data_IF_032112944552
#
_entry.id   IF_032112944552
#
_cell.length_a   1.000
_cell.length_b   1.000
_cell.length_c   1.000
_cell.angle_alpha   90.00
_cell.angle_beta   90.00
_cell.angle_gamma   90.00
#
_symmetry.space_group_name_H-M   'P 1'
#
loop_
_entity.id
_entity.type
_entity.pdbx_description
1 polymer ?
#
# COMPACT_ATOMS: atom_id res chain seq x y z
N UNK A 1 -8.17 -12.74 23.32
CA UNK A 1 -7.95 -12.72 21.90
C UNK A 1 -6.88 -13.39 21.46
N UNK A 2 -7.00 -14.50 20.43
CA UNK A 2 -6.00 -15.31 19.60
C UNK A 2 -4.95 -13.96 19.00
N UNK A 3 -4.17 -14.18 19.07
CA UNK A 3 -3.15 -13.72 18.14
C UNK A 3 -2.76 -13.29 16.58
N UNK A 4 -2.78 -12.92 15.80
CA UNK A 4 -2.89 -12.99 14.34
C UNK A 4 -0.99 -12.62 14.11
N UNK A 5 -0.67 -13.27 13.90
CA UNK A 5 0.77 -13.44 13.18
C UNK A 5 1.29 -13.45 11.86
N UNK A 6 2.11 -12.90 11.30
CA UNK A 6 2.30 -12.97 9.53
C UNK A 6 3.45 -13.65 9.42
N UNK A 7 3.81 -14.61 8.64
CA UNK A 7 4.55 -15.83 8.31
C UNK A 7 5.84 -15.10 6.94
N UNK A 8 4.77 -14.58 6.11
CA UNK A 8 6.02 -14.51 4.88
C UNK A 8 4.75 -13.05 4.41
N UNK A 9 5.65 -12.56 3.64
CA UNK A 9 5.27 -10.93 2.92
C UNK A 9 6.44 -10.88 1.46
N UNK A 10 5.28 -10.94 0.41
CA UNK A 10 5.61 -10.32 -1.10
C UNK A 10 4.68 -9.40 -1.49
N UNK A 11 5.37 -8.82 -2.96
CA UNK A 11 4.74 -8.28 -3.74
C UNK A 11 5.43 -8.79 -5.25
N UNK A 12 4.52 -7.74 -6.11
CA UNK A 12 5.47 -7.60 -7.26
C UNK A 12 5.47 -6.62 -7.39
N UNK A 13 7.10 -6.42 -8.67
CA UNK A 13 7.22 -5.19 -8.44
C UNK A 13 6.38 -4.18 -9.24
N UNK A 14 6.38 -2.91 -8.81
CA UNK A 14 5.19 -1.69 -9.75
C UNK A 14 5.53 -1.23 -10.83
N UNK A 15 4.42 -1.44 -11.47
CA UNK A 15 4.77 -1.05 -12.54
C UNK A 15 4.38 0.70 -12.94
N UNK A 16 4.50 1.62 -13.70
CA UNK A 16 3.76 2.00 -14.67
C UNK A 16 2.14 2.08 -15.05
N UNK A 17 1.52 2.19 -15.17
CA UNK A 17 0.22 2.34 -15.58
C UNK A 17 0.15 3.14 -17.10
N UNK A 18 0.88 2.37 -18.04
CA UNK A 18 1.10 3.05 -18.97
C UNK A 18 0.68 1.93 -20.46
N UNK A 19 -0.23 1.97 -20.89
CA UNK A 19 -0.33 1.00 -22.01
C UNK A 19 0.80 0.93 -23.27
N UNK A 20 1.82 1.60 -23.21
CA UNK A 20 3.14 1.65 -24.09
C UNK A 20 4.41 1.33 -23.45
N UNK A 21 4.22 1.74 -22.24
CA UNK A 21 6.11 1.18 -21.52
C UNK A 21 5.76 0.68 -20.06
N UNK A 22 4.20 0.41 -19.73
CA UNK A 22 4.14 -0.28 -18.46
C UNK A 22 4.87 -1.61 -18.45
N UNK A 23 5.01 -2.32 -17.94
CA UNK A 23 6.16 -3.24 -17.55
C UNK A 23 4.79 -4.19 -17.54
N UNK A 24 3.79 -3.86 -16.97
CA UNK A 24 2.62 -4.79 -16.89
C UNK A 24 1.50 -5.03 -17.83
N UNK A 25 1.70 -4.25 -18.79
CA UNK A 25 0.59 -3.55 -19.63
C UNK A 25 -0.10 -4.71 -20.42
N UNK A 26 0.25 -6.20 -20.76
CA UNK A 26 0.15 -7.18 -21.60
C UNK A 26 -0.32 -8.40 -20.30
N UNK A 27 -0.37 -8.08 -18.47
CA UNK A 27 -0.13 -8.69 -17.44
C UNK A 27 -1.78 -8.36 -16.74
N UNK A 28 -2.42 -9.43 -17.01
CA UNK A 28 -3.52 -9.14 -16.10
C UNK A 28 -3.62 -9.14 -14.49
N UNK A 29 -4.63 -8.16 -13.84
CA UNK A 29 -4.41 -8.19 -12.43
C UNK A 29 -4.85 -9.25 -11.55
N UNK A 30 -5.80 -10.12 -11.98
CA UNK A 30 -5.99 -11.28 -11.68
C UNK A 30 -4.76 -12.74 -11.59
N UNK A 31 -4.39 -12.49 -12.79
CA UNK A 31 -3.10 -13.26 -12.55
C UNK A 31 -1.45 -12.57 -11.68
N UNK A 32 -1.72 -11.49 -12.02
CA UNK A 32 -0.26 -11.24 -11.02
C UNK A 32 -1.28 -11.40 -9.57
N UNK A 33 -2.15 -11.22 -8.71
CA UNK A 33 -2.67 -12.34 -7.16
C UNK A 33 -2.54 -13.12 -7.37
N UNK A 34 -2.91 -14.18 -8.36
CA UNK A 34 -2.51 -15.59 -8.18
C UNK A 34 -0.97 -15.86 -8.27
N UNK A 35 -0.64 -14.95 -9.21
CA UNK A 35 0.99 -15.20 -9.03
C UNK A 35 1.42 -15.28 -7.37
N UNK A 36 1.35 -14.44 -6.58
CA UNK A 36 1.64 -14.26 -5.24
C UNK A 36 1.40 -14.97 -4.26
N UNK A 37 -0.13 -15.72 -4.36
CA UNK A 37 -0.74 -16.58 -4.10
C UNK A 37 -0.21 -17.72 -3.60
N UNK A 38 0.58 -18.08 -5.01
CA UNK A 38 1.06 -19.11 -5.52
C UNK A 38 2.75 -18.89 -4.73
N UNK A 39 3.20 -18.01 -4.95
CA UNK A 39 4.27 -17.76 -4.25
C UNK A 39 4.56 -17.83 -2.62
N UNK A 40 3.60 -17.42 -2.03
CA UNK A 40 3.30 -18.02 -0.98
C UNK A 40 3.55 -19.08 -0.21
N UNK A 41 2.70 -19.53 -0.91
CA UNK A 41 2.54 -21.42 -0.68
C UNK A 41 3.54 -22.14 -1.14
N UNK A 42 4.60 -21.82 -1.94
CA UNK A 42 6.43 -22.40 -2.33
C UNK A 42 7.08 -21.81 -1.54
N UNK A 43 6.84 -20.45 -1.22
CA UNK A 43 8.13 -20.14 -0.51
C UNK A 43 7.99 -20.63 1.40
N UNK A 44 6.67 -20.57 1.86
CA UNK A 44 6.50 -20.88 3.38
C UNK A 44 6.46 -22.32 3.73
N UNK A 45 6.33 -23.07 2.28
CA UNK A 45 6.11 -24.57 2.18
C UNK A 45 4.55 -25.32 2.87
N UNK A 46 3.57 -24.27 2.75
CA UNK A 46 2.45 -24.66 3.84
C UNK A 46 1.62 -25.43 2.83
N UNK A 47 0.84 -26.07 3.63
CA UNK A 47 -0.29 -27.30 2.82
C UNK A 47 -1.05 -26.29 2.35
N UNK A 48 -1.29 -25.99 1.55
CA UNK A 48 -2.74 -25.71 0.63
C UNK A 48 -3.67 -25.45 1.35
N UNK A 49 -4.04 -26.60 1.51
CA UNK A 49 -5.22 -27.68 2.23
C UNK A 49 -5.57 -26.58 3.42
N UNK A 50 -4.65 -26.07 3.80
CA UNK A 50 -4.76 -25.71 5.64
C UNK A 50 -5.28 -24.08 5.19
N UNK A 51 -5.06 -23.45 4.10
CA UNK A 51 -5.76 -21.68 3.60
C UNK A 51 -7.00 -21.63 3.40
N UNK A 52 -7.74 -21.57 4.32
CA UNK A 52 -9.12 -21.09 4.88
C UNK A 52 -10.13 -20.03 3.81
N UNK A 53 -8.99 -18.75 4.04
CA UNK A 53 -9.87 -17.64 3.28
C UNK A 53 -8.90 -16.71 2.50
N UNK A 54 -9.27 -15.71 2.10
CA UNK A 54 -9.28 -15.10 1.08
C UNK A 54 -9.19 -13.92 1.58
N UNK A 55 -8.44 -12.87 1.92
CA UNK A 55 -8.90 -11.57 1.75
C UNK A 55 -8.24 -10.68 0.74
N UNK A 56 -8.67 -9.93 0.16
CA UNK A 56 -8.25 -8.86 -1.06
C UNK A 56 -8.48 -7.72 -1.43
N UNK A 57 -7.91 -6.69 -0.84
CA UNK A 57 -8.46 -4.98 -1.14
C UNK A 57 -8.20 -5.01 -3.32
N UNK A 58 -9.01 -4.36 -3.39
CA UNK A 58 -9.30 -4.00 -5.26
C UNK A 58 -10.43 -2.56 -5.11
N UNK A 59 -9.79 -1.85 -5.42
CA UNK A 59 -10.48 -0.21 -5.32
C UNK A 59 -11.41 -0.71 -7.18
N UNK A 60 -10.80 -0.47 -8.02
CA UNK A 60 -11.34 -0.50 -9.07
C UNK A 60 -12.07 -2.14 -9.41
N UNK A 61 -13.37 -2.61 -9.21
CA UNK A 61 -13.21 -4.08 -8.71
C UNK A 61 -14.71 -3.87 -10.07
N UNK A 62 -13.70 -3.95 -11.76
CA UNK A 62 -14.75 -4.18 -12.46
C UNK A 62 -13.40 -4.74 -13.55
N UNK A 63 -13.88 -5.15 -14.93
CA UNK A 63 -13.06 -6.03 -16.03
C UNK A 63 -12.92 -7.15 -15.25
N UNK A 64 -11.09 -7.79 -15.31
CA UNK A 64 -10.47 -8.39 -14.88
C UNK A 64 -10.13 -8.31 -13.54
N UNK A 65 -10.79 -7.06 -12.40
CA UNK A 65 -10.31 -6.84 -11.12
C UNK A 65 -12.28 -7.14 -10.49
N UNK A 66 -12.93 -7.26 -11.79
CA UNK A 66 -14.22 -7.55 -10.99
C UNK A 66 -14.39 -8.72 -10.53
N UNK A 67 -15.83 -9.28 -9.94
CA UNK A 67 -16.45 -10.42 -9.77
C UNK A 67 -15.99 -11.16 -8.97
N UNK A 68 -15.53 -10.71 -7.90
CA UNK A 68 -14.86 -11.46 -6.48
C UNK A 68 -13.48 -11.71 -7.00
N UNK A 69 -12.24 -10.86 -7.53
CA UNK A 69 -10.83 -10.66 -7.73
C UNK A 69 -10.10 -11.88 -6.76
N UNK A 70 -10.38 -12.19 -5.50
CA UNK A 70 -9.72 -12.76 -4.67
C UNK A 70 -9.94 -14.30 -4.75
N UNK A 71 -11.48 -14.73 -5.21
CA UNK A 71 -11.61 -15.80 -5.15
C UNK A 71 -11.08 -16.47 -6.50
N UNK A 72 -11.44 -15.45 -8.07
CA UNK A 72 -10.69 -15.95 -9.24
C UNK A 72 -9.28 -16.27 -8.89
N UNK A 73 -8.59 -15.54 -8.20
CA UNK A 73 -7.20 -15.08 -7.83
C UNK A 73 -6.62 -16.63 -7.39
N UNK A 74 -7.37 -17.09 -6.34
CA UNK A 74 -7.17 -18.41 -5.43
C UNK A 74 -7.47 -19.47 -6.52
N UNK A 75 -8.70 -19.95 -7.40
CA UNK A 75 -8.37 -20.62 -8.64
C UNK A 75 -7.53 -20.84 -9.14
N UNK A 76 -7.36 -19.81 -9.36
CA UNK A 76 -5.79 -19.44 -10.71
C UNK A 76 -5.11 -20.01 -10.32
N UNK A 77 -4.13 -19.48 -8.79
CA UNK A 77 -3.24 -19.67 -8.21
C UNK A 77 -3.30 -21.94 -7.46
N UNK A 78 -4.56 -22.00 -8.07
CA UNK A 78 -4.63 -23.69 -7.75
C UNK A 78 -4.83 -23.97 -6.39
N UNK A 79 -4.88 -23.14 -5.38
CA UNK A 79 -5.63 -23.31 -4.07
C UNK A 79 -6.71 -24.32 -4.07
N UNK A 80 -6.87 -24.83 -3.05
CA UNK A 80 -8.09 -25.19 -3.10
C UNK A 80 -9.89 -24.81 -3.11
N UNK A 81 -10.51 -25.67 -3.52
CA UNK A 81 -11.98 -25.28 -3.90
C UNK A 81 -12.64 -24.79 -2.52
N UNK A 82 -12.31 -25.34 -1.39
CA UNK A 82 -12.86 -25.00 0.09
C UNK A 82 -12.33 -23.99 0.40
N UNK A 83 -11.04 -23.05 0.06
CA UNK A 83 -10.86 -22.21 0.56
C UNK A 83 -11.68 -20.94 0.02
N UNK A 84 -12.09 -19.73 1.01
CA UNK A 84 -13.41 -18.66 0.57
C UNK A 84 -12.12 -17.56 -0.33
N UNK A 85 -13.28 -16.65 -0.20
CA UNK A 85 -12.42 -15.19 -1.02
C UNK A 85 -13.34 -14.25 -1.08
N UNK A 86 -13.06 -12.91 -0.23
CA UNK A 86 -13.29 -12.00 -0.49
C UNK A 86 -12.53 -10.68 -0.81
N UNK A 87 -13.14 -9.55 -2.45
CA UNK A 87 -12.88 -8.69 -2.77
C UNK A 87 -13.29 -7.47 -1.62
N UNK A 88 -12.37 -6.59 -0.93
CA UNK A 88 -12.96 -5.80 0.17
C UNK A 88 -12.45 -3.93 -0.76
N UNK A 89 -12.84 -2.97 -0.43
CA UNK A 89 -13.00 -1.75 -1.15
C UNK A 89 -12.80 -0.83 0.69
N UNK A 90 -11.77 -0.24 0.78
CA UNK A 90 -11.59 1.39 1.52
C UNK A 90 -10.27 1.70 0.69
N UNK A 91 -10.69 2.02 -0.67
CA UNK A 91 -10.06 2.51 -1.39
C UNK A 91 -8.44 2.19 -1.65
N UNK A 92 -7.63 3.26 -0.87
CA UNK A 92 -5.98 3.41 -0.87
C UNK A 92 -5.68 2.62 0.31
N UNK A 93 -6.55 1.98 1.09
CA UNK A 93 -6.32 1.43 2.13
C UNK A 93 -6.60 -0.11 2.18
N UNK A 94 -7.48 -0.30 0.90
CA UNK A 94 -8.26 -1.55 1.00
C UNK A 94 -6.60 -2.85 1.14
N UNK A 95 -5.53 -3.23 0.68
CA UNK A 95 -4.77 -3.85 1.25
C UNK A 95 -4.18 -4.04 2.77
N UNK A 96 -4.07 -3.21 3.46
CA UNK A 96 -4.24 -3.18 4.93
C UNK A 96 -5.38 -3.32 5.44
N UNK A 97 -6.21 -2.66 5.15
CA UNK A 97 -7.79 -3.39 5.55
C UNK A 97 -7.83 -4.86 5.69
N UNK A 98 -7.13 -5.62 4.61
CA UNK A 98 -7.19 -7.22 4.35
C UNK A 98 -7.09 -7.79 5.23
N UNK A 99 -5.20 -7.36 5.48
CA UNK A 99 -4.98 -7.20 7.20
C UNK A 99 -5.24 -7.47 8.14
N UNK A 100 -6.15 -6.36 8.74
CA UNK A 100 -6.82 -6.31 9.57
C UNK A 100 -8.11 -6.53 9.67
N UNK A 101 -8.72 -7.45 8.91
CA UNK A 101 -9.87 -8.27 8.53
C UNK A 101 -9.42 -9.39 8.71
N UNK A 102 -8.61 -9.83 8.55
CA UNK A 102 -7.59 -11.32 9.30
C UNK A 102 -7.38 -11.02 10.18
N UNK A 103 -7.02 -10.48 10.76
CA UNK A 103 -6.38 -10.43 12.10
C UNK A 103 -7.63 -10.20 13.11
N UNK A 104 -8.49 -9.73 12.61
CA UNK A 104 -10.12 -9.68 13.12
C UNK A 104 -10.76 -11.17 13.45
N UNK A 105 -10.59 -11.92 12.33
CA UNK A 105 -11.37 -12.99 11.69
C UNK A 105 -10.38 -14.20 13.16
N UNK A 106 -9.00 -13.94 12.90
CA UNK A 106 -8.51 -14.75 13.63
C UNK A 106 -8.98 -14.65 15.49
N UNK A 107 -8.72 -13.19 15.32
CA UNK A 107 -9.09 -12.84 16.74
C UNK A 107 -10.54 -13.27 17.30
N UNK A 108 -11.42 -13.40 16.74
CA UNK A 108 -12.94 -13.71 16.81
C UNK A 108 -12.84 -15.60 16.67
N UNK A 109 -12.27 -16.28 15.92
CA UNK A 109 -12.17 -17.77 16.31
C UNK A 109 -12.64 -17.86 15.26
N UNK A 110 -13.03 -17.01 13.90
CA UNK A 110 -13.48 -18.22 12.86
C UNK A 110 -12.37 -18.32 12.12
N UNK A 111 -11.58 -18.16 11.41
CA UNK A 111 -10.51 -19.28 10.56
C UNK A 111 -9.14 -18.48 11.23
N UNK A 112 -8.35 -19.65 11.02
CA UNK A 112 -6.69 -19.84 11.52
C UNK A 112 -5.58 -19.34 10.46
N UNK A 113 -6.08 -19.83 9.44
CA UNK A 113 -5.32 -19.36 8.42
C UNK A 113 -5.80 -18.69 6.79
N UNK A 114 -5.40 -17.57 6.62
CA UNK A 114 -5.30 -16.74 5.40
C UNK A 114 -4.39 -15.89 4.96
N UNK A 115 -4.69 -15.70 3.82
CA UNK A 115 -3.82 -14.95 2.76
C UNK A 115 -4.72 -13.26 2.59
N UNK A 116 -3.72 -12.34 3.25
CA UNK A 116 -4.71 -10.92 3.15
C UNK A 116 -3.14 -10.77 2.21
N UNK A 117 -3.90 -9.15 1.21
CA UNK A 117 -3.43 -8.46 0.08
C UNK A 117 -5.00 -7.55 -0.66
N UNK A 118 -3.62 -7.01 -1.74
CA UNK A 118 -4.36 -6.56 -2.91
C UNK A 118 -3.40 -6.76 -4.09
N UNK A 119 -4.63 -5.98 -4.86
CA UNK A 119 -4.25 -5.52 -6.29
C UNK A 119 -4.55 -4.15 -6.62
N UNK A 120 -3.90 -3.36 -7.91
CA UNK A 120 -4.41 -2.63 -8.41
C UNK A 120 -4.11 -2.77 -9.85
N UNK A 121 -4.68 -2.21 -10.83
CA UNK A 121 -4.04 -2.51 -12.35
C UNK A 121 -4.64 -1.08 -12.80
N UNK A 122 -4.13 -0.05 -12.92
CA UNK A 122 -4.77 1.26 -13.09
C UNK A 122 -4.37 1.88 -14.74
N UNK A 123 -3.91 0.86 -15.40
CA UNK A 123 -3.18 0.75 -16.60
C UNK A 123 -4.74 0.16 -17.58
N UNK A 124 -5.19 -0.82 -17.00
CA UNK A 124 -6.36 -1.99 -18.15
C UNK A 124 -7.86 -0.88 -17.38
N UNK A 125 -7.94 -0.59 -15.43
CA UNK A 125 -8.60 -0.39 -15.32
C UNK A 125 -8.77 1.13 -14.67
N UNK A 126 -9.02 2.24 -15.39
CA UNK A 126 -8.65 3.45 -14.51
C UNK A 126 -9.62 3.94 -13.34
N UNK A 127 -9.15 4.95 -12.99
CA UNK A 127 -9.54 5.12 -11.71
C UNK A 127 -10.44 6.23 -12.09
N UNK A 128 -11.65 5.88 -10.97
CA UNK A 128 -13.21 6.30 -11.44
C UNK A 128 -13.96 6.12 -12.83
N UNK A 129 -13.30 4.47 -13.27
CA UNK A 129 -14.30 4.36 -14.83
C UNK A 129 -15.24 4.07 -14.33
N UNK A 130 -16.55 4.20 -14.63
CA UNK A 130 -18.25 3.83 -14.28
C UNK A 130 -18.24 4.78 -13.35
N UNK A 131 -17.51 5.10 -12.36
CA UNK A 131 -18.34 5.43 -10.93
C UNK A 131 -19.42 7.09 -11.25
N UNK A 132 -20.56 6.42 -10.81
CA UNK A 132 -21.68 7.66 -10.40
C UNK A 132 -21.68 8.12 -9.61
N UNK A 133 -21.23 9.07 -9.07
CA UNK A 133 -21.23 9.56 -7.79
C UNK A 133 -22.89 10.26 -7.23
N UNK A 134 -23.13 10.56 -6.09
CA UNK A 134 -24.16 10.36 -5.90
C UNK A 134 -24.83 11.93 -5.72
N UNK A 135 -26.08 12.76 -6.07
CA UNK A 135 -25.82 14.14 -6.31
C UNK A 135 -25.72 14.81 -5.08
N UNK A 136 -26.56 14.11 -4.06
CA UNK A 136 -27.09 14.25 -2.82
C UNK A 136 -25.45 14.39 -1.71
N UNK A 137 -24.25 14.24 -2.26
CA UNK A 137 -23.28 14.09 -1.75
C UNK A 137 -22.31 15.61 -1.71
N UNK A 138 -23.38 16.52 -2.98
CA UNK A 138 -22.42 17.96 -3.42
C UNK A 138 -23.18 18.38 -2.40
N UNK A 139 -24.30 18.07 -2.16
CA UNK A 139 -25.56 19.26 -1.39
C UNK A 139 -24.71 19.45 -0.22
N UNK A 140 -23.56 18.56 0.51
CA UNK A 140 -22.85 18.68 1.65
C UNK A 140 -21.27 19.25 1.36
N UNK A 141 -20.47 18.94 0.21
CA UNK A 141 -19.31 18.58 -0.24
C UNK A 141 -19.04 18.88 -1.00
N UNK A 142 -18.09 19.83 -1.45
CA UNK A 142 -17.57 20.42 -2.98
C UNK A 142 -17.12 18.93 -3.52
N UNK A 143 -17.40 19.39 -5.24
CA UNK A 143 -17.43 18.03 -5.82
C UNK A 143 -15.86 17.91 -6.34
N UNK A 144 -15.24 19.13 -5.52
CA UNK A 144 -13.25 19.06 -5.77
C UNK A 144 -12.57 17.66 -4.70
N UNK A 145 -13.31 17.12 -3.66
CA UNK A 145 -13.57 16.20 -3.37
C UNK A 145 -12.98 14.67 -4.07
N UNK A 146 -13.69 14.44 -5.24
CA UNK A 146 -13.29 13.54 -6.25
C UNK A 146 -12.32 13.28 -6.59
N UNK A 147 -11.15 15.08 -6.64
CA UNK A 147 -10.11 15.16 -7.17
C UNK A 147 -8.89 15.25 -5.94
N UNK A 148 -8.14 13.69 -5.75
CA UNK A 148 -7.29 13.96 -4.63
C UNK A 148 -6.03 15.07 -4.73
N UNK A 149 -5.84 15.61 -5.82
CA UNK A 149 -4.86 16.46 -6.67
C UNK A 149 -5.15 17.80 -5.62
N UNK A 150 -6.53 17.91 -5.87
CA UNK A 150 -7.40 19.04 -5.04
C UNK A 150 -7.06 19.39 -3.85
N UNK A 151 -7.49 18.02 -3.48
CA UNK A 151 -7.60 17.85 -1.73
C UNK A 151 -5.89 18.25 -1.28
N UNK A 152 -4.53 17.77 -2.07
CA UNK A 152 -3.13 17.58 -1.55
C UNK A 152 -3.07 19.20 -1.77
N UNK A 153 -3.59 19.93 -2.71
CA UNK A 153 -3.17 21.77 -2.94
C UNK A 153 -4.34 21.98 -1.56
N UNK A 154 -5.20 21.89 -1.42
CA UNK A 154 -6.10 22.49 -0.11
C UNK A 154 -5.21 21.77 1.36
N UNK A 155 -4.58 20.99 1.59
CA UNK A 155 -3.27 20.56 2.57
C UNK A 155 -2.44 21.78 2.27
N UNK A 156 -1.48 22.22 1.68
CA UNK A 156 -0.38 22.77 0.83
C UNK A 156 -1.08 24.03 1.81
N UNK A 157 -2.22 24.86 1.15
CA UNK A 157 -2.48 26.25 1.86
C UNK A 157 -2.59 26.29 3.00
N UNK A 158 -3.51 24.90 3.47
CA UNK A 158 -4.16 24.92 4.94
C UNK A 158 -3.12 24.78 5.97
N UNK A 159 -1.57 23.70 5.57
CA UNK A 159 -0.87 23.24 6.92
C UNK A 159 0.59 24.24 6.02
N UNK A 160 0.60 25.32 5.52
CA UNK A 160 1.46 26.01 4.84
C UNK A 160 2.31 25.22 4.34
N UNK A 161 2.41 24.21 3.99
CA UNK A 161 3.57 23.17 2.84
C UNK A 161 4.10 23.98 1.76
N UNK A 162 5.04 24.28 1.88
CA UNK A 162 5.98 24.97 0.71
C UNK A 162 6.18 24.24 -1.10
N UNK A 163 6.41 24.75 -1.93
CA UNK A 163 6.41 23.59 -3.08
C UNK A 163 7.74 22.99 -3.18
N UNK A 164 8.56 24.32 -2.00
CA UNK A 164 10.15 23.22 -2.10
C UNK A 164 10.41 22.27 -1.35
N UNK A 165 9.34 22.29 -0.04
CA UNK A 165 9.87 21.27 0.62
C UNK A 165 8.79 19.71 -0.29
N UNK A 166 7.99 20.42 -0.71
CA UNK A 166 7.58 18.84 -1.19
C UNK A 166 8.60 18.58 -2.51
N UNK A 167 9.13 19.24 -2.86
CA UNK A 167 10.06 18.99 -3.81
C UNK A 167 11.42 18.05 -3.50
N UNK A 168 11.28 18.86 -2.29
CA UNK A 168 12.86 18.26 -1.07
C UNK A 168 12.25 16.63 -0.94
N UNK A 169 11.13 16.44 -0.38
CA UNK A 169 10.63 15.53 0.02
C UNK A 169 10.50 14.44 -1.50
N UNK A 170 9.74 14.60 -2.66
CA UNK A 170 9.69 13.69 -3.47
C UNK A 170 11.22 13.13 -4.11
N UNK A 171 12.50 13.99 -3.80
CA UNK A 171 13.49 14.13 -4.18
C UNK A 171 14.45 12.93 -3.75
N UNK A 172 14.06 13.41 -1.74
CA UNK A 172 14.45 11.96 -1.31
C UNK A 172 14.07 10.96 -1.05
N UNK A 173 12.48 10.61 -1.94
CA UNK A 173 11.91 9.41 -2.01
C UNK A 173 12.37 8.88 -2.85
N UNK A 174 12.52 9.47 -4.20
CA UNK A 174 13.46 8.68 -5.57
C UNK A 174 14.70 8.24 -4.55
N UNK A 175 15.50 9.43 -3.98
CA UNK A 175 16.72 8.99 -3.97
C UNK A 175 17.15 7.33 -3.12
N UNK A 176 16.27 7.69 -2.01
CA UNK A 176 15.88 6.21 -1.18
C UNK A 176 15.55 5.12 -2.15
N UNK A 177 14.53 5.14 -2.29
CA UNK A 177 14.14 4.22 -3.57
C UNK A 177 15.42 3.54 -4.20
N UNK A 178 16.01 4.31 -5.35
CA UNK A 178 17.07 4.02 -5.75
C UNK A 178 18.40 3.43 -5.15
N UNK A 179 18.51 4.15 -4.16
CA UNK A 179 19.32 3.68 -3.35
C UNK A 179 19.14 2.02 -2.70
N UNK A 180 18.13 1.94 -1.85
CA UNK A 180 17.52 0.70 -1.94
C UNK A 180 17.43 -0.56 -2.70
N UNK A 181 16.99 -0.54 -3.79
CA UNK A 181 17.16 -1.14 -4.83
C UNK A 181 18.29 -1.40 -5.48
N UNK A 182 19.71 -0.76 -5.33
CA UNK A 182 21.11 -0.96 -5.82
C UNK A 182 21.82 -1.82 -4.61
N UNK A 183 21.20 -1.32 -3.60
CA UNK A 183 22.03 -2.39 -2.47
C UNK A 183 20.93 -3.60 -2.24
N UNK A 184 20.01 -3.92 -2.77
CA UNK A 184 18.81 -5.10 -3.00
C UNK A 184 18.19 -5.28 -1.62
N UNK A 185 17.83 -4.39 -1.22
CA UNK A 185 16.51 -4.05 0.26
C UNK A 185 15.63 -4.74 0.28
N UNK A 186 15.25 -4.55 -1.55
CA UNK A 186 14.00 -5.16 -1.57
C UNK A 186 13.80 -7.02 -2.69
N UNK A 187 15.07 -7.34 -2.72
CA UNK A 187 15.27 -8.39 -3.24
C UNK A 187 14.44 -9.90 -2.39
N UNK A 188 14.04 -9.36 -1.09
CA UNK A 188 13.63 -10.35 -0.37
C UNK A 188 11.94 -10.46 -0.13
N UNK A 189 11.55 -9.15 -0.80
CA UNK A 189 9.78 -8.58 -0.49
C UNK A 189 9.39 -9.03 -2.26
N UNK A 190 10.02 -8.73 -2.80
CA UNK A 190 9.86 -8.55 -4.86
C UNK A 190 9.72 -10.05 -5.64
N UNK A 191 8.54 -10.61 -5.86
CA UNK A 191 8.52 -11.90 -6.24
C UNK A 191 8.67 -11.52 -7.92
N UNK A 192 9.81 -11.50 -8.51
CA UNK A 192 9.91 -11.86 -10.00
C UNK A 192 9.00 -12.38 -10.67
N UNK A 193 8.14 -11.50 -11.74
CA UNK A 193 6.78 -11.46 -12.56
C UNK A 193 7.00 -10.89 -13.73
N UNK A 194 6.73 -12.12 -14.87
CA UNK A 194 6.78 -12.14 -16.17
C UNK A 194 6.35 -10.64 -16.66
N UNK A 195 6.55 -9.61 -17.69
CA UNK A 195 6.03 -8.54 -17.86
C UNK A 195 6.63 -8.34 -19.17
N UNK A 196 6.90 -6.87 -19.69
CA UNK A 196 7.81 -6.57 -20.97
C UNK A 196 8.40 -5.54 -20.48
N UNK A 197 9.49 -5.73 -21.19
CA UNK A 197 10.49 -4.25 -21.00
C UNK A 197 9.54 -2.88 -21.69
N UNK A 198 10.53 -1.69 -21.37
CA UNK A 198 10.07 -0.73 -21.98
C UNK A 198 10.31 -1.08 -23.76
N UNK A 199 10.69 -1.50 -24.34
CA UNK A 199 10.99 -1.75 -25.67
C UNK A 199 10.15 -2.66 -25.93
N UNK A 200 9.25 -3.50 -25.52
CA UNK A 200 8.09 -4.71 -25.91
C UNK A 200 8.96 -5.80 -25.71
N UNK A 201 10.19 -6.36 -25.19
CA UNK A 201 10.40 -7.59 -25.33
C UNK A 201 9.87 -8.13 -24.05
N UNK A 202 9.35 -9.84 -23.80
CA UNK A 202 9.03 -10.29 -22.48
C UNK A 202 10.13 -10.57 -22.02
N UNK A 203 10.14 -10.13 -20.60
CA UNK A 203 11.31 -10.53 -19.66
C UNK A 203 10.78 -10.63 -18.22
N UNK A 204 11.88 -11.03 -17.15
CA UNK A 204 11.36 -11.24 -16.02
C UNK A 204 11.44 -9.97 -15.22
N UNK A 205 10.54 -9.43 -14.78
CA UNK A 205 10.51 -7.99 -13.83
C UNK A 205 10.76 -8.14 -12.36
N UNK A 206 11.90 -7.33 -12.09
CA UNK A 206 12.25 -7.71 -10.99
C UNK A 206 12.87 -6.92 -9.95
N UNK A 207 12.49 -5.07 -10.56
CA UNK A 207 12.71 -3.98 -10.21
C UNK A 207 11.56 -3.07 -10.29
N UNK A 208 10.88 -1.93 -9.21
CA UNK A 208 9.97 -1.14 -9.06
C UNK A 208 10.14 0.07 -10.50
N UNK A 209 9.07 -0.31 -11.58
CA UNK A 209 9.57 0.98 -12.96
C UNK A 209 9.26 2.39 -12.38
N UNK A 210 8.82 3.06 -11.65
CA UNK A 210 8.59 4.03 -10.73
C UNK A 210 10.09 4.89 -10.63
N UNK A 211 10.60 4.42 -10.56
CA UNK A 211 11.94 4.90 -10.19
C UNK A 211 12.68 5.87 -10.72
N UNK A 212 13.22 7.07 -10.35
CA UNK A 212 14.32 7.89 -11.11
C UNK A 212 15.43 8.77 -9.86
N UNK A 213 16.23 7.66 -10.52
CA UNK A 213 17.85 7.61 -9.51
C UNK A 213 18.40 8.99 -9.85
N UNK A 214 18.22 9.61 -10.66
CA UNK A 214 18.94 11.22 -11.52
C UNK A 214 17.50 12.40 -10.73
N UNK A 215 16.99 12.05 -10.09
CA UNK A 215 15.82 13.32 -9.33
C UNK A 215 16.76 13.94 -8.76
N UNK A 216 16.43 15.41 -9.39
CA UNK A 216 17.00 16.33 -8.49
C UNK A 216 15.76 17.46 -7.85
N UNK A 217 16.03 18.42 -6.43
CA UNK A 217 15.06 19.10 -6.67
C UNK A 217 15.11 20.50 -7.39
N UNK A 218 15.60 20.67 -8.53
CA UNK A 218 16.08 21.40 -9.35
C UNK A 218 15.39 21.10 -11.02
N UNK A 219 15.58 19.91 -10.41
CA UNK A 219 14.70 19.18 -11.88
C UNK A 219 13.15 19.43 -11.52
N UNK A 220 13.17 18.90 -10.02
CA UNK A 220 11.79 18.79 -10.12
C UNK A 220 10.51 20.38 -9.95
N UNK A 221 11.52 21.77 -9.52
CA UNK A 221 11.43 22.77 -9.56
C UNK A 221 10.79 23.25 -10.94
N UNK A 222 11.08 22.63 -11.65
CA UNK A 222 10.52 22.87 -13.22
C UNK A 222 9.23 22.61 -13.59
N UNK A 223 8.57 21.91 -12.90
CA UNK A 223 7.58 21.07 -13.01
C UNK A 223 6.01 21.97 -13.13
N UNK A 224 5.13 22.42 -14.07
CA UNK A 224 3.90 23.14 -13.56
C UNK A 224 3.42 22.44 -12.72
N UNK A 225 2.57 23.07 -11.96
CA UNK A 225 1.38 22.42 -10.86
C UNK A 225 0.18 21.66 -12.09
N UNK A 226 0.31 20.53 -11.26
CA UNK A 226 -0.63 19.21 -11.78
C UNK A 226 -1.79 19.37 -11.71
N UNK A 227 -2.71 20.06 -10.64
CA UNK A 227 -3.98 20.41 -10.45
C UNK A 227 -4.78 21.63 -10.28
N UNK A 228 -3.72 22.71 -10.32
CA UNK A 228 -4.18 24.03 -9.94
C UNK A 228 -3.40 24.82 -10.71
N UNK A 229 -3.72 25.18 -12.12
CA UNK A 229 -2.51 25.61 -12.92
C UNK A 229 -2.87 26.96 -12.13
N UNK A 230 -3.06 27.91 -12.03
CA UNK A 230 -3.41 29.40 -11.44
C UNK A 230 -2.89 29.35 -9.84
N UNK A 231 -2.05 28.97 -9.49
CA UNK A 231 -1.06 28.84 -8.08
C UNK A 231 -0.82 27.77 -7.51
N UNK A 232 -0.88 26.79 -7.74
CA UNK A 232 -1.02 25.45 -7.38
C UNK A 232 0.46 24.91 -6.96
N UNK A 233 0.97 24.04 -5.93
CA UNK A 233 2.15 23.59 -5.62
C UNK A 233 2.43 22.25 -5.95
N UNK A 234 1.32 21.44 -5.86
CA UNK A 234 1.58 20.25 -6.42
C UNK A 234 1.75 19.35 -7.92
N UNK A 235 2.53 18.57 -7.61
CA UNK A 235 3.23 18.57 -9.36
C UNK A 235 3.19 17.38 -9.60
N UNK A 236 3.33 16.42 -10.69
CA UNK A 236 3.64 15.14 -11.82
C UNK A 236 4.61 14.31 -10.21
N UNK A 237 5.47 15.40 -10.43
CA UNK A 237 6.93 15.14 -9.33
C UNK A 237 7.11 14.57 -8.06
N UNK A 238 5.69 15.01 -7.25
CA UNK A 238 5.43 15.19 -6.10
C UNK A 238 4.33 14.65 -5.77
N UNK A 239 3.73 13.80 -6.74
CA UNK A 239 2.56 12.94 -6.70
C UNK A 239 3.22 10.96 -6.88
N UNK A 240 2.27 10.37 -6.48
CA UNK A 240 2.51 8.80 -6.72
C UNK A 240 2.09 8.87 -8.24
N UNK A 241 2.52 8.05 -8.30
CA UNK A 241 2.36 7.41 -9.97
C UNK A 241 1.29 6.56 -9.51
N UNK A 242 0.35 6.59 -11.08
CA UNK A 242 -0.38 5.74 -11.77
C UNK A 242 0.13 4.22 -11.84
N UNK A 243 -0.06 3.26 -11.15
CA UNK A 243 0.58 2.13 -11.10
C UNK A 243 -0.13 0.72 -11.06
N UNK A 244 0.15 0.04 -11.55
CA UNK A 244 0.09 -1.28 -11.67
C UNK A 244 0.95 -2.34 -10.73
N UNK A 245 0.09 -3.44 -9.53
CA UNK A 245 1.31 -3.92 -8.72
C UNK A 245 0.04 -4.83 -7.99
N UNK A 246 0.65 -5.98 -7.34
CA UNK A 246 0.03 -6.84 -6.02
C UNK A 246 0.92 -7.13 -4.94
N UNK A 247 0.22 -7.17 -3.72
CA UNK A 247 0.98 -7.49 -2.27
C UNK A 247 0.16 -8.91 -1.94
N UNK A 248 0.67 -9.57 -1.33
CA UNK A 248 -0.02 -10.46 -0.28
C UNK A 248 0.93 -10.69 0.69
N UNK A 249 0.14 -11.52 2.03
CA UNK A 249 1.13 -11.80 3.08
C UNK A 249 0.00 -12.84 3.47
N UNK A 250 0.79 -13.91 4.16
CA UNK A 250 0.51 -15.58 4.93
C UNK A 250 0.18 -14.63 6.09
N UNK A 251 -0.95 -15.09 6.45
CA UNK A 251 -1.42 -14.62 7.64
C UNK A 251 -1.72 -15.67 8.91
N UNK A 252 -1.84 -16.04 10.12
CA UNK A 252 -2.25 -16.98 10.88
C UNK A 252 -2.63 -16.90 12.22
N UNK A 253 -3.10 -17.29 13.47
CA UNK A 253 -2.98 -17.66 14.46
C UNK A 253 -1.40 -18.17 14.98
N UNK A 254 -1.37 -17.70 16.17
CA UNK A 254 0.00 -17.85 16.41
C UNK A 254 0.13 -18.95 17.03
N UNK A 255 -1.06 -20.04 17.74
CA UNK A 255 -0.84 -21.06 17.46
C UNK A 255 -1.13 -22.22 16.42
N UNK A 256 -1.13 -21.57 15.69
CA UNK A 256 -1.51 -22.72 14.33
C UNK A 256 0.36 -22.56 13.52
N UNK A 257 0.61 -21.10 13.59
CA UNK A 257 2.15 -20.76 13.55
C UNK A 257 3.01 -22.07 14.36
N UNK A 258 2.88 -22.37 15.48
CA UNK A 258 3.40 -22.89 16.37
C UNK A 258 3.54 -24.90 16.24
N UNK A 259 1.91 -24.95 16.41
CA UNK A 259 1.98 -26.13 15.75
C UNK A 259 2.77 -26.73 14.24
N UNK A 260 2.69 -25.77 13.28
CA UNK A 260 3.37 -25.90 11.94
C UNK A 260 4.84 -25.48 11.96
N UNK A 261 5.00 -25.39 13.32
CA UNK A 261 6.48 -24.54 12.88
C UNK A 261 7.35 -23.82 12.37
N UNK A 262 5.98 -22.87 12.32
CA UNK A 262 6.66 -21.64 11.00
C UNK A 262 7.03 -20.46 12.41
N UNK A 263 8.06 -19.96 11.80
CA UNK A 263 8.65 -18.71 12.38
C UNK A 263 7.77 -17.52 11.74
N UNK A 264 6.85 -16.87 12.36
CA UNK A 264 6.64 -15.46 12.33
C UNK A 264 7.64 -14.55 11.96
N UNK A 265 6.79 -13.19 11.19
CA UNK A 265 7.83 -12.09 10.86
C UNK A 265 7.64 -11.20 12.20
N UNK A 266 6.39 -11.18 12.51
CA UNK A 266 5.58 -10.27 13.22
C UNK A 266 4.38 -10.77 13.69
N UNK A 267 4.26 -10.12 14.73
CA UNK A 267 2.26 -9.77 15.11
C UNK A 267 1.68 -8.48 15.16
N UNK A 268 0.60 -8.99 14.74
CA UNK A 268 -0.03 -7.69 14.40
C UNK A 268 -0.76 -7.35 15.99
N UNK A 269 -0.28 -5.94 16.66
CA UNK A 269 -0.13 -5.73 17.75
C UNK A 269 -1.53 -5.24 17.98
N UNK A 270 -2.11 -3.90 17.03
CA UNK A 270 -3.22 -3.31 17.12
C UNK A 270 -3.18 -2.56 15.65
N UNK A 271 -4.46 -2.46 15.68
CA UNK A 271 -5.06 -1.26 14.67
C UNK A 271 -6.45 -0.43 14.76
N UNK A 272 -6.36 0.65 13.57
CA UNK A 272 -7.58 1.58 13.60
C UNK A 272 -7.98 2.29 12.24
N UNK A 273 -9.12 2.87 12.21
CA UNK A 273 -9.62 3.39 11.63
C UNK A 273 -9.99 4.56 11.82
N UNK A 274 -9.94 5.67 10.99
CA UNK A 274 -10.72 7.12 11.48
C UNK A 274 -11.06 7.60 10.30
N UNK A 275 -12.02 8.70 10.53
CA UNK A 275 -12.37 9.64 9.19
C UNK A 275 -11.95 11.22 9.66
N UNK A 276 -11.66 11.85 8.60
CA UNK A 276 -11.72 12.88 8.37
C UNK A 276 -12.78 13.87 7.88
N UNK A 277 -12.63 15.16 7.24
CA UNK A 277 -13.68 15.67 6.50
C UNK A 277 -12.77 15.51 4.97
N UNK A 278 -13.59 15.26 4.17
CA UNK A 278 -13.39 14.44 2.45
C UNK A 278 -12.21 15.21 1.67
N UNK A 279 -11.98 16.89 2.26
CA UNK A 279 -10.90 17.85 1.66
C UNK A 279 -9.95 17.64 2.44
N UNK A 280 -9.63 17.13 3.46
CA UNK A 280 -8.30 16.64 3.87
C UNK A 280 -8.32 15.17 4.28
N UNK A 281 -8.74 14.07 3.23
CA UNK A 281 -8.37 13.27 2.91
C UNK A 281 -6.89 13.04 3.41
N UNK A 282 -5.72 13.50 3.37
CA UNK A 282 -4.37 13.79 3.14
C UNK A 282 -4.10 13.36 4.82
N UNK A 283 -4.91 13.89 6.06
CA UNK A 283 -4.51 14.32 7.26
C UNK A 283 -4.82 12.75 7.63
N UNK A 284 -5.71 12.18 7.25
CA UNK A 284 -6.54 10.66 7.73
C UNK A 284 -5.14 9.75 8.29
N UNK A 285 -4.40 9.45 8.30
CA UNK A 285 -3.58 9.10 9.15
C UNK A 285 -3.38 9.53 10.57
N UNK A 286 -3.06 11.12 10.74
CA UNK A 286 -2.87 11.29 12.13
C UNK A 286 -4.33 11.14 13.11
N UNK A 287 -5.48 10.88 12.92
CA UNK A 287 -6.72 10.22 14.21
C UNK A 287 -6.40 8.66 14.14
N UNK A 288 -5.90 8.24 12.99
CA UNK A 288 -6.35 6.73 12.69
C UNK A 288 -4.75 6.47 13.70
N UNK A 289 -3.69 7.31 13.68
CA UNK A 289 -2.31 6.89 14.01
C UNK A 289 -2.84 7.43 15.79
N UNK A 290 -3.43 8.36 16.40
CA UNK A 290 -3.40 8.39 17.34
C UNK A 290 -4.25 7.52 18.02
N UNK A 291 -5.45 7.10 17.70
CA UNK A 291 -6.44 6.25 17.70
C UNK A 291 -5.80 4.70 18.23
N UNK A 292 -4.51 3.98 17.15
CA UNK A 292 -3.89 2.72 17.18
C UNK A 292 -2.78 2.94 18.28
N UNK A 293 -2.12 4.07 18.69
CA UNK A 293 -1.28 4.30 19.79
C UNK A 293 -1.70 4.07 21.11
N UNK A 294 -3.23 4.54 21.02
CA UNK A 294 -3.74 4.42 22.57
C UNK A 294 -4.44 3.15 22.72
N UNK A 295 -4.57 2.76 21.55
CA UNK A 295 -5.24 1.40 21.73
C UNK A 295 -4.12 0.15 22.03
N UNK A 296 -2.76 0.29 21.65
CA UNK A 296 -1.58 -0.70 21.73
C UNK A 296 -1.13 -0.15 23.37
N UNK A 297 -1.31 1.03 23.93
CA UNK A 297 -0.83 1.80 24.92
C UNK A 297 0.72 1.80 24.89
N UNK A 298 0.87 2.14 23.39
CA UNK A 298 2.42 2.99 22.88
C UNK A 298 2.14 3.94 22.50
N UNK A 299 3.32 4.92 22.60
CA UNK A 299 3.78 5.86 21.99
C UNK A 299 4.48 6.30 20.80
N UNK A 300 4.34 7.39 19.97
CA UNK A 300 5.06 7.23 18.43
C UNK A 300 6.52 7.43 18.56
N UNK A 301 7.06 7.48 19.81
CA UNK A 301 8.69 7.68 20.02
C UNK A 301 8.98 6.09 19.86
N UNK A 302 8.32 4.94 20.59
CA UNK A 302 8.86 3.85 20.63
C UNK A 302 8.45 2.80 19.45
N UNK A 303 7.75 4.00 18.12
CA UNK A 303 7.68 3.24 16.98
C UNK A 303 9.25 3.53 16.18
N UNK A 304 9.95 1.83 15.60
CA UNK A 304 11.68 2.05 15.45
C UNK A 304 11.40 2.73 13.87
N UNK A 305 10.26 2.06 13.02
CA UNK A 305 10.15 2.07 11.71
C UNK A 305 8.46 2.66 11.76
N UNK A 306 8.67 3.51 10.42
CA UNK A 306 7.32 4.04 10.00
C UNK A 306 7.03 4.39 8.50
N UNK A 307 6.28 3.39 7.92
CA UNK A 307 5.79 3.20 6.79
C UNK A 307 4.43 4.18 6.58
N UNK A 308 4.34 5.40 5.84
CA UNK A 308 3.31 6.21 5.71
C UNK A 308 3.36 6.16 3.81
N UNK A 309 2.25 6.12 3.43
CA UNK A 309 1.81 5.89 1.81
C UNK A 309 2.06 7.04 1.65
N UNK A 310 2.87 7.24 0.12
CA UNK A 310 3.06 8.71 -0.21
C UNK A 310 2.01 8.90 -1.36
N UNK A 311 0.66 9.24 -1.15
CA UNK A 311 0.02 10.03 -2.64
C UNK A 311 0.52 11.09 -2.72
N UNK A 312 0.42 11.67 -2.03
CA UNK A 312 1.25 13.16 -2.35
C UNK A 312 2.54 13.33 -1.16
N UNK A 313 3.36 13.98 -2.02
CA UNK A 313 4.81 14.71 -1.06
C UNK A 313 4.28 15.39 0.49
N UNK A 314 3.12 16.42 -0.31
CA UNK A 314 2.65 17.50 0.82
C UNK A 314 1.75 16.53 1.97
N UNK A 315 0.69 15.38 1.67
CA UNK A 315 0.11 14.66 2.39
C UNK A 315 1.00 14.22 3.55
N UNK A 316 2.19 13.86 3.68
CA UNK A 316 3.20 13.28 4.21
C UNK A 316 3.75 14.01 4.98
N UNK A 317 3.84 15.23 4.18
CA UNK A 317 4.90 16.33 4.80
C UNK A 317 3.40 16.71 6.09
N UNK A 318 2.56 16.90 5.54
CA UNK A 318 1.68 17.76 6.83
C UNK A 318 1.01 16.52 8.19
N UNK A 319 0.81 15.18 7.77
CA UNK A 319 1.06 13.90 8.50
C UNK A 319 1.94 14.20 9.68
N UNK A 320 3.42 14.21 9.24
CA UNK A 320 4.36 14.41 9.57
C UNK A 320 4.68 15.91 10.76
N UNK A 321 3.76 16.73 10.25
CA UNK A 321 3.88 18.08 10.90
C UNK A 321 2.91 17.95 11.81
N UNK A 322 1.77 17.38 11.86
CA UNK A 322 0.93 17.03 12.52
C UNK A 322 0.79 16.27 13.75
N UNK A 323 1.77 14.95 13.41
CA UNK A 323 2.20 13.77 14.26
C UNK A 323 3.25 14.73 15.02
N UNK A 324 4.16 15.46 14.50
CA UNK A 324 5.42 15.95 15.63
C UNK A 324 6.68 14.94 15.25
N UNK A 325 6.47 13.81 14.13
CA UNK A 325 7.57 12.76 13.75
C UNK A 325 8.49 13.72 12.72
N UNK A 326 9.78 13.03 12.64
CA UNK A 326 10.73 13.34 11.52
C UNK A 326 10.91 12.85 10.40
N UNK A 327 11.95 13.16 9.30
CA UNK A 327 11.86 11.69 8.19
C UNK A 327 12.80 10.55 8.66
N UNK A 328 13.43 10.75 9.91
CA UNK A 328 14.39 9.87 10.10
C UNK A 328 13.75 8.17 9.70
N UNK A 329 12.67 8.26 10.24
CA UNK A 329 12.13 6.50 10.93
C UNK A 329 11.36 6.46 9.71
N UNK A 330 11.01 7.68 9.03
CA UNK A 330 9.71 7.22 8.20
C UNK A 330 10.36 6.69 6.30
N UNK A 331 9.27 6.07 5.51
CA UNK A 331 10.17 5.33 4.15
C UNK A 331 11.26 5.45 4.14
N UNK A 332 11.77 4.98 5.14
CA UNK A 332 13.66 4.74 4.69
C UNK A 332 14.04 4.05 3.31
N UNK A 333 13.53 3.77 2.29
CA UNK A 333 13.43 2.44 1.63
C UNK A 333 12.89 3.68 0.52
N UNK A 334 12.46 5.01 0.52
CA UNK A 334 11.86 5.55 -0.67
C UNK A 334 9.76 5.34 -0.53
N UNK A 335 9.12 5.68 -1.01
CA UNK A 335 8.20 5.19 -1.18
C UNK A 335 7.16 5.64 -1.89
N UNK A 336 5.76 6.04 -2.13
CA UNK A 336 4.58 5.95 -3.20
C UNK A 336 5.16 6.84 -4.67
N UNK A 337 5.63 7.86 -4.18
CA UNK A 337 6.37 8.84 -5.26
C UNK A 337 7.31 8.25 -6.27
N UNK A 338 8.19 7.71 -5.53
CA UNK A 338 9.08 6.69 -5.90
C UNK A 338 8.35 5.65 -6.95
N UNK A 339 7.90 4.49 -5.95
CA UNK A 339 7.93 3.29 -6.18
C UNK A 339 6.59 3.12 -7.70
N UNK A 340 5.73 3.79 -6.84
CA UNK A 340 4.13 4.05 -7.70
C UNK A 340 2.97 3.61 -6.26
N UNK A 341 1.66 3.86 -6.64
CA UNK A 341 0.24 3.78 -5.84
C UNK A 341 -0.06 2.80 -6.30
N UNK A 342 -0.31 1.60 -6.88
CA UNK A 342 -1.54 0.96 -7.50
C UNK A 342 -2.90 0.48 -5.77
N UNK A 343 -3.57 1.56 -6.05
CA UNK A 343 -4.40 1.59 -4.66
C UNK A 343 -4.99 0.57 -4.35
N UNK A 344 -5.42 -0.67 -4.44
CA UNK A 344 -5.58 -1.69 -3.81
C UNK A 344 -5.02 -2.43 -3.09
N UNK A 345 -3.47 -2.62 -3.51
CA UNK A 345 -2.43 -3.27 -3.11
C UNK A 345 -1.47 -2.21 -2.24
N UNK A 346 -2.00 -1.27 -2.29
CA UNK A 346 -0.72 -0.05 -1.93
C UNK A 346 -1.03 -0.20 0.18
N UNK A 347 -2.19 -0.39 0.38
CA UNK A 347 -2.08 -0.43 2.29
C UNK A 347 -0.97 -2.09 2.78
N UNK A 348 -0.96 -3.49 1.60
CA UNK A 348 0.09 -4.23 2.14
C UNK A 348 1.05 -4.26 1.46
N UNK A 349 1.39 -3.32 0.66
CA UNK A 349 2.46 -3.05 -0.13
C UNK A 349 3.35 -2.01 1.01
N UNK A 350 2.96 -1.35 1.44
CA UNK A 350 3.57 -0.73 2.55
C UNK A 350 3.89 -1.69 4.09
N UNK A 351 2.97 -2.39 3.96
CA UNK A 351 3.08 -3.55 5.37
C UNK A 351 4.15 -4.42 4.92
N UNK A 352 4.58 -5.28 3.49
CA UNK A 352 5.39 -6.02 3.33
C UNK A 352 6.37 -4.89 3.44
N UNK A 353 7.28 -4.09 2.99
CA UNK A 353 8.12 -3.21 2.72
C UNK A 353 8.71 -3.17 4.45
N UNK A 354 7.45 -2.50 5.65
CA UNK A 354 7.80 -2.40 6.83
C UNK A 354 8.34 -3.65 7.23
N UNK A 355 7.75 -5.05 6.96
CA UNK A 355 8.05 -5.89 7.62
C UNK A 355 9.78 -6.12 7.31
N UNK A 356 9.34 -6.02 6.07
CA UNK A 356 11.33 -6.72 5.95
C UNK A 356 12.07 -5.29 6.78
N UNK A 357 11.88 -3.88 6.62
CA UNK A 357 12.73 -3.56 7.30
C UNK A 357 12.87 -3.75 8.40
N UNK A 358 11.71 -4.00 9.42
CA UNK A 358 12.02 -4.87 11.04
C UNK A 358 12.53 -5.70 10.86
N UNK A 359 12.68 -6.28 10.09
CA UNK A 359 13.60 -7.69 10.23
C UNK A 359 15.18 -7.22 9.99
N UNK A 360 15.21 -6.88 8.72
CA UNK A 360 16.70 -6.01 8.42
C UNK A 360 17.15 -5.59 9.61
N UNK A 361 16.57 -4.53 10.18
CA UNK A 361 17.15 -3.58 11.31
C UNK A 361 16.75 -3.82 12.70
N UNK A 362 16.21 -5.00 12.99
CA UNK A 362 15.80 -6.04 14.15
C UNK A 362 14.92 -5.03 14.88
N UNK A 363 14.21 -4.31 14.65
CA UNK A 363 12.84 -3.07 14.94
C UNK A 363 11.99 -4.02 15.91
N UNK A 364 11.65 -3.50 16.89
CA UNK A 364 10.06 -4.33 18.03
C UNK A 364 9.47 -3.69 17.06
N UNK A 365 8.88 -2.42 17.12
CA UNK A 365 7.66 -2.10 16.87
C UNK A 365 7.59 -0.80 15.30
N UNK A 366 6.72 -1.62 14.40
CA UNK A 366 6.40 -0.79 13.20
C UNK A 366 5.15 -0.59 12.98
N UNK A 367 4.99 0.46 12.21
CA UNK A 367 3.46 1.45 12.51
C UNK A 367 3.50 1.64 10.59
N UNK A 368 2.50 0.95 9.87
CA UNK A 368 1.71 1.31 8.22
C UNK A 368 0.88 2.56 8.82
N UNK A 369 0.68 3.20 7.74
CA UNK A 369 -0.98 4.10 8.18
C UNK A 369 -0.81 4.59 6.55
N UNK A 370 -1.65 4.96 6.07
CA UNK A 370 -2.15 5.77 4.58
C UNK A 370 -3.53 6.79 5.07
N UNK A 371 -2.94 7.80 4.10
CA UNK A 371 -4.39 8.47 3.74
C UNK A 371 -5.50 7.48 2.86
N UNK A 372 -6.95 7.84 2.89
CA UNK A 372 -7.90 7.51 2.22
C UNK A 372 -8.98 8.19 1.31
N UNK A 373 -8.73 7.73 0.14
CA UNK A 373 -10.15 8.80 -0.57
C UNK A 373 -11.37 9.45 0.05
N UNK A 374 -12.12 10.41 -0.10
CA UNK A 374 -13.10 10.58 1.18
C UNK A 374 -13.23 10.67 2.56
N UNK A 375 -11.97 11.29 2.74
CA UNK A 375 -11.70 11.41 4.49
C UNK A 375 -11.47 10.29 5.45
N UNK A 376 -10.78 9.55 5.34
CA UNK A 376 -10.10 8.47 5.62
C UNK A 376 -9.10 8.26 6.41
N UNK A 377 -8.40 7.45 7.23
CA UNK A 377 -7.24 7.09 7.18
C UNK A 377 -7.55 5.21 8.06
N UNK A 378 -6.10 4.64 7.95
CA UNK A 378 -6.13 3.46 8.22
C UNK A 378 -4.37 3.18 9.37
N UNK A 379 -4.54 2.92 10.34
CA UNK A 379 -3.06 2.71 10.97
C UNK A 379 -2.80 1.34 11.59
N UNK A 380 -1.74 0.77 11.12
CA UNK A 380 -1.59 -1.23 11.84
C UNK A 380 -0.18 -0.87 12.60
N UNK A 381 -0.18 -2.05 13.78
CA UNK A 381 1.04 -2.05 14.30
C UNK A 381 1.30 -2.83 14.41
N UNK A 382 2.55 -3.07 14.20
CA UNK A 382 3.49 -4.42 14.00
C UNK A 382 4.35 -4.51 14.98
N UNK A 383 4.64 -5.73 15.86
CA UNK A 383 5.61 -6.25 16.72
C UNK A 383 5.87 -7.57 16.22
N UNK A 384 7.90 -7.21 16.29
CA UNK A 384 8.39 -8.61 16.14
C UNK A 384 8.03 -9.41 17.24
N UNK A 385 8.85 -10.64 16.96
CA UNK A 385 8.37 -12.18 17.83
C UNK A 385 9.54 -12.66 17.85
#
# INVERSE_FOLDING_TARGET
MRNAVIIDAVRTPVAKANSAVGNFRDVRADELSAGLMKALVERTGIDPQLIEDIRWGCVQQQGEQGFDVARVAALMAGLPIETGGVTLNRNCASGLQAINDCAMSIAANCEDIQIAGGIEHMGHIPAFKDYDPAPSLFVRHSEAIMNMGLTAEYLATKYQISREAQDAFAARSQQLAAAATEKGEFASEIIPTWGRSESGQKELITTDQGIRADTTVEGLAKLPPAFNPAGGSVTAGSSSQLSAGASALLIMSEEKANELGLKPMARIRAMAVAGVAPEEMGIGPVPAVHKVMKRAGLTLDQMDCLEINEAFAVQVLSVMKLLGITEEKVNTRGGAVALGHPLGASGARIAVTLLHRMKDSGAKYGLATLCVGQGQGVATIFESV
#
